data_IF_348919124219
#
_entry.id   IF_348919124219
#
_cell.length_a   1.000
_cell.length_b   1.000
_cell.length_c   1.000
_cell.angle_alpha   90.00
_cell.angle_beta   90.00
_cell.angle_gamma   90.00
#
_symmetry.space_group_name_H-M   'P 1'
#
loop_
_entity.id
_entity.type
_entity.pdbx_description
1 polymer ?
#
# COMPACT_ATOMS: atom_id res chain seq x y z
N UNK A 1 6.89 36.53 -20.17
CA UNK A 1 6.34 35.98 -21.42
C UNK A 1 8.59 35.75 -21.67
N UNK A 2 8.78 34.00 -21.59
CA UNK A 2 8.12 32.80 -22.03
C UNK A 2 9.05 32.15 -21.41
N UNK A 3 8.58 31.00 -20.34
CA UNK A 3 8.85 29.80 -19.87
C UNK A 3 8.22 28.44 -20.45
N UNK A 4 8.36 28.38 -21.61
CA UNK A 4 8.40 26.65 -22.09
C UNK A 4 9.29 25.95 -22.96
N UNK A 5 10.21 24.93 -22.71
CA UNK A 5 10.68 23.82 -23.20
C UNK A 5 11.51 23.33 -22.39
N UNK A 6 11.40 21.62 -21.48
CA UNK A 6 12.09 21.14 -21.35
C UNK A 6 11.47 19.42 -22.19
N UNK A 7 11.73 19.54 -23.13
CA UNK A 7 11.07 18.90 -23.76
C UNK A 7 12.17 16.99 -23.18
N UNK A 8 11.87 15.82 -23.06
CA UNK A 8 11.80 14.70 -22.55
C UNK A 8 12.87 14.42 -23.53
N UNK A 9 14.33 14.14 -23.31
CA UNK A 9 15.29 13.61 -23.83
C UNK A 9 15.67 12.08 -23.77
N UNK A 10 15.06 11.13 -24.16
CA UNK A 10 15.64 9.98 -24.17
C UNK A 10 16.89 9.41 -25.05
N UNK A 11 18.02 9.52 -24.32
CA UNK A 11 19.31 9.06 -25.21
C UNK A 11 19.61 8.27 -24.11
N UNK A 12 19.70 7.08 -24.49
CA UNK A 12 20.79 5.64 -24.79
C UNK A 12 21.63 5.75 -23.83
N UNK A 13 21.55 4.37 -22.65
CA UNK A 13 22.15 3.44 -22.46
C UNK A 13 21.93 1.57 -23.13
N UNK A 14 23.08 1.82 -23.75
CA UNK A 14 23.36 0.44 -24.22
C UNK A 14 23.20 -0.78 -23.17
N UNK A 15 22.51 -1.62 -22.97
CA UNK A 15 22.64 -2.55 -22.24
C UNK A 15 23.84 -3.83 -23.14
N UNK A 16 24.90 -4.43 -23.31
CA UNK A 16 24.84 -4.90 -24.03
C UNK A 16 24.94 -6.63 -23.81
N UNK A 17 24.35 -7.11 -24.98
CA UNK A 17 23.82 -8.49 -25.06
C UNK A 17 24.86 -9.31 -24.90
N UNK A 18 25.00 -10.14 -23.81
CA UNK A 18 25.99 -11.16 -23.69
C UNK A 18 24.78 -12.77 -24.14
N UNK A 19 25.34 -13.14 -25.22
CA UNK A 19 25.22 -14.64 -25.93
C UNK A 19 25.73 -15.60 -25.42
N UNK A 20 25.15 -15.91 -24.26
CA UNK A 20 25.95 -17.59 -23.91
C UNK A 20 24.97 -18.64 -23.63
N UNK A 21 24.59 -19.32 -24.57
CA UNK A 21 23.87 -20.80 -24.68
C UNK A 21 24.57 -21.53 -23.14
N UNK A 22 23.72 -21.18 -22.33
CA UNK A 22 23.87 -22.60 -20.71
C UNK A 22 22.71 -23.49 -20.59
N UNK A 23 23.02 -24.68 -21.36
CA UNK A 23 22.16 -26.14 -21.56
C UNK A 23 22.12 -26.16 -19.92
N UNK A 24 20.91 -26.29 -19.66
CA UNK A 24 20.51 -26.51 -18.48
C UNK A 24 19.83 -27.62 -18.88
N UNK A 25 20.37 -29.00 -18.15
CA UNK A 25 19.94 -30.24 -18.06
C UNK A 25 18.76 -30.38 -17.05
N UNK A 26 17.74 -30.51 -17.76
CA UNK A 26 16.40 -31.32 -17.09
C UNK A 26 16.74 -32.70 -16.01
N UNK A 27 16.57 -32.29 -14.88
CA UNK A 27 16.08 -34.09 -14.36
C UNK A 27 14.74 -34.52 -14.59
N UNK A 28 14.87 -35.45 -14.76
CA UNK A 28 13.90 -36.98 -15.24
C UNK A 28 12.87 -36.80 -13.89
N UNK A 29 11.57 -36.46 -14.32
CA UNK A 29 10.33 -36.63 -13.62
C UNK A 29 10.80 -38.46 -13.33
N UNK A 30 10.51 -38.90 -12.21
CA UNK A 30 10.08 -39.92 -11.92
C UNK A 30 8.73 -40.57 -11.70
N UNK A 31 8.10 -41.42 -12.17
CA UNK A 31 6.86 -42.19 -12.41
C UNK A 31 6.82 -43.02 -10.79
N UNK A 32 5.57 -41.92 -10.15
CA UNK A 32 4.89 -42.96 -9.17
C UNK A 32 3.87 -43.52 -10.29
N UNK A 33 3.40 -44.48 -9.17
CA UNK A 33 2.11 -45.35 -10.59
C UNK A 33 0.82 -45.54 -9.43
N UNK A 34 -0.26 -45.02 -10.44
CA UNK A 34 -1.70 -45.33 -10.30
C UNK A 34 -1.63 -46.55 -9.46
N UNK A 35 -3.25 -46.29 -8.18
CA UNK A 35 -4.03 -47.65 -8.25
C UNK A 35 -5.82 -47.28 -8.80
N UNK A 36 -6.43 -47.91 -9.20
CA UNK A 36 -7.10 -48.62 -8.91
C UNK A 36 -8.43 -47.66 -8.20
N UNK A 37 -9.47 -47.62 -8.13
CA UNK A 37 -10.73 -47.79 -8.35
C UNK A 37 -11.23 -48.83 -7.81
N UNK A 38 -12.09 -48.46 -6.86
CA UNK A 38 -13.50 -49.00 -6.50
C UNK A 38 -14.19 -48.69 -6.21
N UNK A 39 -15.15 -49.32 -7.09
CA UNK A 39 -16.73 -48.45 -7.13
C UNK A 39 -17.73 -49.54 -6.12
N UNK A 40 -18.69 -48.52 -5.70
CA UNK A 40 -20.01 -49.32 -5.00
C UNK A 40 -21.30 -48.17 -5.54
N UNK A 41 -22.30 -48.66 -5.68
CA UNK A 41 -23.55 -48.05 -6.14
C UNK A 41 -24.30 -47.10 -5.70
N UNK A 42 -24.71 -45.83 -6.34
CA UNK A 42 -26.29 -45.36 -6.14
C UNK A 42 -26.69 -45.55 -4.79
N UNK A 43 -27.29 -44.81 -4.25
CA UNK A 43 -28.85 -44.31 -3.41
C UNK A 43 -29.54 -42.73 -3.73
N UNK A 44 -30.47 -42.51 -4.87
CA UNK A 44 -30.72 -41.53 -4.75
C UNK A 44 -31.91 -40.93 -4.23
N UNK A 45 -31.53 -39.98 -3.09
CA UNK A 45 -31.75 -39.53 -2.81
C UNK A 45 -32.47 -37.86 -2.94
N UNK A 46 -33.19 -37.61 -2.46
CA UNK A 46 -34.49 -35.76 -3.37
C UNK A 46 -33.92 -34.89 -2.72
N UNK A 47 -33.57 -34.17 -3.71
CA UNK A 47 -32.99 -32.47 -3.64
C UNK A 47 -34.21 -31.64 -2.41
N UNK A 48 -34.17 -31.42 -1.34
CA UNK A 48 -35.10 -30.00 -0.28
C UNK A 48 -33.92 -29.18 -0.68
N UNK A 49 -34.32 -28.20 -1.43
CA UNK A 49 -33.71 -26.44 -1.40
C UNK A 49 -34.39 -25.94 0.33
N UNK A 50 -33.20 -25.92 1.44
CA UNK A 50 -33.12 -24.34 1.78
C UNK A 50 -31.64 -23.87 1.67
N UNK A 51 -31.92 -22.49 1.91
CA UNK A 51 -30.88 -21.61 1.66
C UNK A 51 -29.89 -21.72 3.05
N UNK A 52 -28.70 -22.43 3.12
CA UNK A 52 -27.43 -22.72 4.03
C UNK A 52 -27.41 -21.13 5.02
N UNK A 53 -27.97 -20.71 5.87
CA UNK A 53 -27.27 -19.59 6.24
C UNK A 53 -25.62 -19.89 6.91
N UNK A 54 -24.62 -19.23 6.55
CA UNK A 54 -23.36 -19.73 7.19
C UNK A 54 -23.64 -19.08 8.76
N UNK A 55 -23.41 -20.03 9.37
CA UNK A 55 -23.20 -19.58 10.80
C UNK A 55 -21.71 -20.07 11.31
N UNK A 56 -21.10 -18.57 11.82
CA UNK A 56 -19.61 -18.93 11.67
C UNK A 56 -20.00 -20.47 13.07
N UNK A 57 -19.08 -21.35 12.88
CA UNK A 57 -18.46 -22.48 14.05
C UNK A 57 -18.30 -21.47 15.31
N UNK A 58 -19.24 -21.77 16.62
CA UNK A 58 -19.07 -21.43 17.74
C UNK A 58 -17.50 -21.82 18.23
N UNK A 59 -16.21 -21.26 18.04
CA UNK A 59 -15.20 -21.61 19.64
C UNK A 59 -16.06 -20.26 20.19
N UNK A 60 -16.38 -20.46 21.01
CA UNK A 60 -16.60 -20.15 22.72
C UNK A 60 -15.93 -18.67 23.02
N UNK A 61 -15.97 -17.97 22.85
CA UNK A 61 -15.11 -16.65 23.32
C UNK A 61 -15.60 -16.90 24.30
N UNK A 62 -14.95 -17.18 25.51
CA UNK A 62 -14.54 -16.81 26.86
C UNK A 62 -15.05 -15.37 26.92
N UNK A 63 -15.69 -14.87 27.57
CA UNK A 63 -15.84 -13.29 28.04
C UNK A 63 -15.14 -12.99 29.32
N UNK A 64 -14.24 -12.55 28.14
CA UNK A 64 -12.56 -11.73 28.40
C UNK A 64 -13.31 -10.28 29.30
N UNK A 65 -14.13 -10.26 30.19
CA UNK A 65 -14.02 -8.55 30.60
C UNK A 65 -13.08 -8.05 30.16
N UNK A 66 -12.89 -7.32 28.74
CA UNK A 66 -12.01 -6.51 28.73
C UNK A 66 -11.34 -5.43 29.40
N UNK A 67 -10.21 -5.71 30.23
CA UNK A 67 -9.84 -4.85 30.81
C UNK A 67 -9.03 -3.66 30.09
N UNK A 68 -9.94 -2.48 29.69
CA UNK A 68 -9.76 -1.43 28.71
C UNK A 68 -8.86 -0.52 29.27
N UNK A 69 -7.92 -0.58 28.43
CA UNK A 69 -6.88 0.23 28.82
C UNK A 69 -7.14 1.59 28.42
N UNK A 70 -6.86 3.02 29.67
CA UNK A 70 -7.61 3.96 29.28
C UNK A 70 -6.65 4.78 28.33
N UNK A 71 -5.34 4.21 27.47
CA UNK A 71 -4.78 4.37 26.30
C UNK A 71 -5.71 3.89 25.29
N UNK A 72 -6.08 2.89 25.63
CA UNK A 72 -6.93 2.46 24.07
C UNK A 72 -8.57 3.48 23.72
N UNK A 73 -8.96 3.95 24.64
CA UNK A 73 -10.14 4.76 24.72
C UNK A 73 -10.14 6.07 23.80
N UNK A 74 -8.53 6.76 24.21
CA UNK A 74 -7.80 7.87 23.80
C UNK A 74 -7.28 7.32 22.61
N UNK A 75 -7.40 6.37 22.19
CA UNK A 75 -6.95 5.91 20.70
C UNK A 75 -8.16 6.13 19.72
N UNK A 76 -9.01 5.50 20.25
CA UNK A 76 -10.75 5.49 19.63
C UNK A 76 -11.41 6.23 19.75
N UNK A 77 -11.56 7.75 20.72
CA UNK A 77 -11.96 8.49 20.47
C UNK A 77 -10.93 9.70 19.57
N UNK A 78 -9.96 9.51 19.17
CA UNK A 78 -9.09 10.33 18.62
C UNK A 78 -9.17 9.82 16.72
N UNK A 79 -9.38 8.74 16.69
CA UNK A 79 -9.44 7.82 15.29
C UNK A 79 -10.75 7.26 15.71
N UNK A 80 -11.91 7.43 15.02
CA UNK A 80 -12.97 7.49 14.82
C UNK A 80 -13.33 7.25 13.49
N UNK A 81 -14.81 6.57 12.87
CA UNK A 81 -15.12 6.63 11.96
C UNK A 81 -15.27 8.30 11.11
N UNK A 82 -15.89 8.69 11.79
CA UNK A 82 -15.74 10.22 10.94
C UNK A 82 -14.83 10.82 10.65
N UNK A 83 -13.31 10.74 11.61
CA UNK A 83 -12.11 10.78 11.47
C UNK A 83 -11.43 10.83 9.90
N UNK A 84 -11.83 8.94 9.77
CA UNK A 84 -11.62 8.15 8.93
C UNK A 84 -12.27 8.92 7.86
N UNK A 85 -13.19 8.94 7.48
CA UNK A 85 -14.50 9.61 6.22
C UNK A 85 -13.62 10.80 5.98
N UNK A 86 -13.22 11.80 6.92
CA UNK A 86 -12.50 13.20 6.75
C UNK A 86 -11.17 13.34 5.94
N UNK A 87 -10.54 12.27 6.08
CA UNK A 87 -9.36 11.62 5.66
C UNK A 87 -8.96 11.24 4.57
N UNK A 88 -9.90 10.53 3.96
CA UNK A 88 -10.63 10.16 2.76
C UNK A 88 -11.48 11.39 1.65
N UNK A 89 -12.04 11.87 2.27
CA UNK A 89 -13.01 12.86 1.83
C UNK A 89 -11.60 14.24 1.50
N UNK A 90 -10.93 14.33 2.02
CA UNK A 90 -9.71 15.80 1.59
C UNK A 90 -8.87 14.64 1.11
N UNK A 91 -8.77 13.25 1.18
CA UNK A 91 -6.93 13.23 0.45
C UNK A 91 -7.53 12.79 -1.30
N UNK A 92 -9.04 12.62 -1.32
CA UNK A 92 -9.52 12.09 -2.91
C UNK A 92 -10.57 13.18 -3.25
N UNK A 93 -10.37 14.51 -2.46
CA UNK A 93 -11.32 15.51 -3.00
C UNK A 93 -11.57 15.90 -4.52
N UNK A 94 -10.56 15.79 -5.22
CA UNK A 94 -10.38 16.05 -6.89
C UNK A 94 -10.42 14.37 -7.55
N UNK A 95 -10.81 13.78 -7.04
CA UNK A 95 -11.97 12.43 -7.42
C UNK A 95 -13.13 13.04 -8.05
N UNK A 96 -13.67 13.27 -9.25
CA UNK A 96 -14.97 13.48 -9.01
C UNK A 96 -15.56 12.65 -10.21
N UNK A 97 -15.06 11.35 -10.60
CA UNK A 97 -15.45 10.29 -11.34
C UNK A 97 -15.36 9.03 -10.53
N UNK A 98 -15.95 8.11 -10.55
CA UNK A 98 -15.62 6.96 -9.15
C UNK A 98 -14.68 6.05 -9.94
N UNK A 99 -14.12 6.28 -11.63
CA UNK A 99 -13.55 5.15 -12.49
C UNK A 99 -12.22 5.86 -12.54
N UNK A 100 -11.84 7.18 -12.04
CA UNK A 100 -10.40 7.51 -11.41
C UNK A 100 -9.89 6.51 -10.25
N UNK A 101 -10.94 6.14 -9.39
CA UNK A 101 -10.54 5.42 -8.13
C UNK A 101 -9.82 4.00 -8.88
N UNK A 102 -10.15 3.31 -9.55
CA UNK A 102 -9.78 2.30 -10.71
C UNK A 102 -8.30 2.56 -11.05
N UNK A 103 -8.23 3.89 -12.03
CA UNK A 103 -6.90 3.96 -12.73
C UNK A 103 -6.99 5.37 -12.93
N UNK A 104 -5.98 6.25 -11.86
CA UNK A 104 -6.35 8.01 -11.77
C UNK A 104 -5.89 8.15 -12.92
N UNK A 105 -5.55 9.81 -13.91
CA UNK A 105 -5.05 9.93 -14.39
C UNK A 105 -3.36 10.49 -13.74
N UNK A 106 -2.66 10.87 -14.84
CA UNK A 106 -1.15 11.30 -14.41
C UNK A 106 -1.61 12.85 -13.49
N UNK A 107 -2.31 13.62 -13.98
CA UNK A 107 -2.64 14.84 -13.71
C UNK A 107 -3.36 15.08 -12.09
N UNK A 108 -4.30 13.92 -12.35
CA UNK A 108 -4.48 13.49 -10.94
C UNK A 108 -3.74 12.79 -9.76
N UNK A 109 -2.81 12.20 -10.36
CA UNK A 109 -1.64 11.24 -9.52
C UNK A 109 -1.22 12.40 -8.77
N UNK A 110 -0.41 13.18 -9.93
CA UNK A 110 0.50 14.28 -9.51
C UNK A 110 0.25 15.62 -8.19
N UNK A 111 -1.43 15.04 -8.04
CA UNK A 111 -1.43 15.87 -7.25
C UNK A 111 -0.90 15.71 -5.43
N UNK A 112 -1.01 14.67 -5.04
CA UNK A 112 -0.75 13.94 -4.33
C UNK A 112 1.15 13.57 -3.88
N UNK A 113 1.55 13.81 -5.49
CA UNK A 113 3.42 13.50 -5.56
C UNK A 113 3.77 15.04 -5.18
N UNK A 114 3.20 16.05 -5.35
CA UNK A 114 3.52 17.74 -5.46
C UNK A 114 3.75 18.05 -4.23
N UNK A 115 4.29 19.34 -4.01
CA UNK A 115 4.42 20.05 -2.27
C UNK A 115 3.17 21.19 -3.20
N UNK A 116 2.37 21.38 -2.16
CA UNK A 116 1.01 22.35 -2.33
C UNK A 116 0.96 22.75 -0.96
N UNK A 117 1.78 24.00 -0.84
CA UNK A 117 1.46 24.77 0.92
C UNK A 117 -0.31 24.92 1.63
N UNK A 118 -1.04 25.19 0.79
CA UNK A 118 -2.77 25.43 0.82
C UNK A 118 -2.89 23.47 1.51
N UNK A 119 -2.87 22.76 0.25
CA UNK A 119 -2.62 21.73 0.86
C UNK A 119 -2.21 20.93 2.48
N UNK A 120 -0.96 21.93 2.71
CA UNK A 120 -0.42 21.16 3.69
C UNK A 120 -0.89 22.00 4.55
N UNK A 121 -0.90 23.34 4.92
CA UNK A 121 -1.64 24.21 5.46
C UNK A 121 -3.07 23.37 6.36
N UNK A 122 -3.80 22.54 5.00
CA UNK A 122 -5.24 22.62 5.16
C UNK A 122 -4.97 21.09 6.45
N UNK A 123 -3.69 19.90 5.72
CA UNK A 123 -3.46 18.64 6.61
C UNK A 123 -3.27 19.34 7.87
N UNK A 124 -2.20 20.04 7.92
CA UNK A 124 -2.01 20.88 10.13
C UNK A 124 -3.28 20.88 10.33
N UNK A 125 -4.13 22.15 10.01
CA UNK A 125 -5.68 22.18 10.48
C UNK A 125 -6.57 21.55 10.91
N UNK A 126 -6.32 20.27 10.31
CA UNK A 126 -7.26 19.06 9.86
C UNK A 126 -6.93 18.29 10.72
N UNK A 127 -5.37 17.97 10.89
CA UNK A 127 -5.07 16.22 11.93
C UNK A 127 -4.26 16.55 12.90
N UNK A 128 -3.68 17.62 12.87
CA UNK A 128 -3.00 17.93 14.32
C UNK A 128 -2.78 17.18 15.44
N UNK A 129 -4.69 17.20 16.07
CA UNK A 129 -5.01 16.41 17.41
C UNK A 129 -4.93 14.61 16.93
N UNK A 130 -5.01 14.69 15.73
CA UNK A 130 -4.54 12.78 15.43
C UNK A 130 -3.12 12.96 15.63
N UNK A 131 -2.45 13.67 15.15
CA UNK A 131 -0.84 13.60 15.22
C UNK A 131 -0.71 13.57 16.15
N UNK A 132 -0.79 14.32 17.46
CA UNK A 132 -0.53 14.94 18.70
C UNK A 132 -0.47 13.74 19.24
N UNK A 133 -2.06 13.08 19.25
CA UNK A 133 -2.51 11.90 19.66
C UNK A 133 -1.06 10.63 19.60
N UNK A 134 -0.66 10.55 18.52
CA UNK A 134 0.48 9.37 18.09
C UNK A 134 1.77 9.94 18.74
N UNK A 135 2.03 11.19 18.68
CA UNK A 135 3.19 11.65 19.18
C UNK A 135 2.82 11.51 20.75
N UNK A 136 2.05 11.73 21.60
CA UNK A 136 2.20 11.49 23.22
C UNK A 136 1.94 10.14 23.10
N UNK A 137 1.13 9.19 22.84
CA UNK A 137 1.26 7.85 22.95
C UNK A 137 2.58 6.90 22.31
N UNK A 138 3.23 7.46 21.57
CA UNK A 138 4.62 6.99 21.26
C UNK A 138 5.84 7.13 21.78
N UNK A 139 5.32 8.39 23.15
CA UNK A 139 6.29 8.86 23.85
C UNK A 139 6.16 8.01 25.32
N UNK A 140 4.70 7.54 25.98
CA UNK A 140 4.72 6.49 27.03
C UNK A 140 5.44 5.40 26.85
N UNK A 141 5.72 5.02 28.40
CA UNK A 141 6.37 3.71 28.79
C UNK A 141 6.23 2.76 28.39
N UNK A 142 5.29 2.73 27.36
CA UNK A 142 4.46 1.15 26.37
C UNK A 142 4.92 1.17 24.80
N UNK A 143 5.51 2.78 24.55
CA UNK A 143 6.37 3.00 23.11
C UNK A 143 4.87 2.06 21.97
N UNK A 144 3.90 3.37 21.67
CA UNK A 144 2.82 2.55 20.65
C UNK A 144 3.31 2.29 19.57
N UNK A 145 2.87 1.28 19.04
CA UNK A 145 3.26 0.06 17.54
C UNK A 145 2.21 0.04 16.70
N UNK A 146 2.53 -0.53 15.88
CA UNK A 146 1.50 -0.57 14.34
C UNK A 146 0.67 -1.64 14.78
N UNK A 147 0.92 -2.58 15.30
CA UNK A 147 0.52 -3.56 16.02
C UNK A 147 -0.50 -3.09 17.42
N UNK A 148 0.08 -2.26 17.99
CA UNK A 148 -0.16 -2.21 19.81
C UNK A 148 -2.12 -0.89 18.80
N UNK A 149 -1.60 -0.09 17.59
CA UNK A 149 -2.79 1.04 17.40
C UNK A 149 -3.64 0.06 16.55
N UNK A 150 -3.54 -1.11 15.97
CA UNK A 150 -4.69 -1.98 15.09
C UNK A 150 -5.37 -2.36 16.11
N UNK A 151 -4.45 -3.51 17.76
CA UNK A 151 -5.47 -4.25 18.35
C UNK A 151 -6.69 -3.06 18.78
N UNK A 152 -5.72 -1.68 19.43
CA UNK A 152 -6.46 -0.81 19.90
C UNK A 152 -8.25 -0.29 19.19
N UNK A 153 -7.70 0.28 18.05
CA UNK A 153 -8.73 0.54 17.15
C UNK A 153 -9.82 -0.43 16.35
N UNK A 154 -9.24 -1.38 16.24
CA UNK A 154 -9.99 -2.65 15.62
C UNK A 154 -10.79 -1.97 14.50
N UNK A 155 -10.13 -1.66 13.39
CA UNK A 155 -10.64 -1.17 12.27
C UNK A 155 -11.48 -2.00 11.45
N UNK A 156 -12.81 -1.77 11.30
CA UNK A 156 -13.85 -2.55 10.24
C UNK A 156 -13.59 -2.30 9.16
N UNK A 157 -13.59 -1.83 8.34
CA UNK A 157 -13.17 -1.77 7.06
C UNK A 157 -12.08 -1.84 6.35
N UNK A 158 -12.18 -2.74 5.62
CA UNK A 158 -10.68 -2.33 4.21
C UNK A 158 -10.66 -0.43 4.09
N UNK A 159 -11.05 0.39 3.88
CA UNK A 159 -10.97 1.72 3.83
C UNK A 159 -10.84 2.13 5.46
N UNK A 160 -10.95 1.48 6.61
CA UNK A 160 -10.37 2.54 7.71
C UNK A 160 -8.93 1.96 7.88
N UNK A 161 -8.57 0.74 7.06
CA UNK A 161 -7.13 0.47 7.09
C UNK A 161 -6.08 1.67 6.27
N UNK A 162 -6.95 1.82 5.15
CA UNK A 162 -6.72 2.90 3.77
C UNK A 162 -6.71 4.36 4.90
N UNK A 163 -7.68 4.81 5.50
CA UNK A 163 -7.42 6.29 6.54
C UNK A 163 -6.39 6.27 7.25
N UNK A 164 -6.76 5.21 7.91
CA UNK A 164 -4.99 5.07 9.08
C UNK A 164 -3.72 4.93 8.11
N UNK A 165 -3.44 4.39 7.14
CA UNK A 165 -2.45 4.71 6.49
C UNK A 165 -2.44 5.52 5.92
N UNK A 166 -2.98 6.52 5.19
CA UNK A 166 -2.91 8.08 4.68
C UNK A 166 -2.56 8.79 6.08
N UNK A 167 -3.15 8.34 7.15
CA UNK A 167 -2.84 9.77 8.44
C UNK A 167 -1.43 9.57 8.79
N UNK A 168 -1.08 7.99 9.07
CA UNK A 168 0.29 7.44 9.54
C UNK A 168 1.56 7.86 8.82
N UNK A 169 1.34 7.85 7.15
CA UNK A 169 2.13 8.02 5.96
C UNK A 169 2.27 8.93 4.86
N UNK A 170 1.02 9.64 4.59
CA UNK A 170 1.30 10.84 3.95
C UNK A 170 0.74 12.22 4.83
N UNK A 171 0.12 11.57 5.81
CA UNK A 171 -0.45 13.38 5.83
C UNK A 171 0.41 14.10 6.94
N UNK A 172 1.59 12.89 7.51
CA UNK A 172 2.51 13.49 8.76
C UNK A 172 3.49 14.38 7.42
N UNK A 173 3.95 13.65 6.49
CA UNK A 173 4.77 14.55 5.31
C UNK A 173 4.20 15.98 4.48
N UNK A 174 3.13 16.44 4.80
CA UNK A 174 2.44 17.63 4.69
C UNK A 174 2.51 18.14 5.86
N UNK A 175 2.39 17.58 6.85
CA UNK A 175 2.62 18.45 8.29
C UNK A 175 3.66 19.00 8.60
N UNK A 176 4.74 17.90 8.66
CA UNK A 176 6.49 18.21 9.02
C UNK A 176 7.40 18.15 8.18
N UNK A 177 7.72 19.17 7.45
CA UNK A 177 8.54 19.61 6.99
C UNK A 177 9.63 19.85 7.34
N UNK A 178 10.91 19.89 6.99
CA UNK A 178 12.39 20.35 6.94
C UNK A 178 12.45 19.94 8.48
N UNK A 179 13.11 20.99 9.60
CA UNK A 179 13.63 20.18 10.32
C UNK A 179 12.54 19.27 11.53
N UNK A 180 11.33 19.28 11.44
CA UNK A 180 10.12 18.50 11.80
C UNK A 180 10.13 17.24 10.86
N UNK A 181 10.82 16.84 10.01
CA UNK A 181 10.83 15.72 8.98
C UNK A 181 11.54 14.87 10.05
N UNK A 182 12.23 15.06 11.55
CA UNK A 182 12.67 13.41 11.97
C UNK A 182 11.58 12.94 12.61
N UNK A 183 9.96 13.83 12.98
CA UNK A 183 8.87 12.99 13.79
C UNK A 183 8.63 12.08 12.34
N UNK A 184 8.52 12.12 11.00
CA UNK A 184 7.55 11.31 9.69
C UNK A 184 8.77 10.25 10.21
N UNK A 185 9.85 10.29 10.19
CA UNK A 185 11.12 9.38 10.06
C UNK A 185 11.12 8.14 11.20
N UNK A 186 10.94 9.26 12.46
CA UNK A 186 10.72 8.26 13.72
C UNK A 186 9.80 7.93 14.36
N UNK A 187 9.06 8.42 14.36
CA UNK A 187 7.27 8.00 14.58
C UNK A 187 6.48 7.36 14.30
N UNK A 188 6.18 8.46 12.81
CA UNK A 188 5.36 7.38 11.90
C UNK A 188 5.52 6.34 10.88
N UNK A 189 6.46 6.75 9.92
CA UNK A 189 7.19 5.76 9.50
C UNK A 189 7.03 4.27 9.77
N UNK A 190 7.44 4.18 11.33
CA UNK A 190 7.77 2.43 12.21
C UNK A 190 6.46 1.82 12.00
N UNK A 191 5.47 2.90 12.66
CA UNK A 191 4.06 2.76 13.01
C UNK A 191 3.47 2.35 11.61
N UNK A 192 3.24 3.20 10.35
CA UNK A 192 2.88 2.78 9.46
C UNK A 192 3.29 1.77 8.76
N UNK A 193 4.70 1.22 8.95
CA UNK A 193 5.30 0.26 7.70
C UNK A 193 4.37 -1.01 8.71
N UNK A 194 4.12 -0.80 9.99
CA UNK A 194 3.52 -1.88 10.79
C UNK A 194 2.64 -2.56 10.41
N UNK A 195 1.72 -1.14 10.18
CA UNK A 195 0.23 -0.99 9.73
C UNK A 195 0.16 -2.00 8.90
N UNK A 196 0.68 -1.56 7.60
CA UNK A 196 0.66 -1.86 6.40
C UNK A 196 1.45 -3.27 6.30
N UNK A 197 2.16 -3.81 6.79
CA UNK A 197 2.50 -5.41 6.74
C UNK A 197 1.35 -6.13 7.36
N UNK A 198 1.01 -5.77 8.58
CA UNK A 198 -0.49 -6.41 9.43
C UNK A 198 -2.22 -6.02 8.16
N UNK A 199 -2.09 -5.16 7.32
CA UNK A 199 -2.95 -5.38 6.30
C UNK A 199 -2.85 -6.01 5.23
N UNK A 200 -1.68 -6.05 5.03
CA UNK A 200 -0.96 -7.40 3.49
C UNK A 200 -1.31 -8.48 4.13
N UNK A 201 -0.63 -8.70 5.44
CA UNK A 201 -0.94 -10.58 6.10
C UNK A 201 -2.18 -10.77 6.11
N UNK A 202 -2.89 -9.76 6.83
CA UNK A 202 -4.62 -9.92 6.55
C UNK A 202 -5.35 -9.79 5.40
N UNK A 203 -4.65 -9.39 4.19
CA UNK A 203 -4.97 -9.24 2.67
C UNK A 203 -5.90 -8.31 2.72
N UNK A 204 -5.95 -7.36 3.63
CA UNK A 204 -6.89 -6.31 3.39
C UNK A 204 -6.59 -5.75 1.79
N UNK A 205 -5.67 -5.31 1.57
CA UNK A 205 -5.83 -4.92 -0.23
C UNK A 205 -6.51 -5.85 -1.28
N UNK A 206 -6.64 -6.83 -0.68
CA UNK A 206 -7.75 -8.02 -1.40
C UNK A 206 -8.66 -7.47 -1.99
N UNK A 207 -9.21 -7.28 -0.73
CA UNK A 207 -11.12 -6.83 -0.51
C UNK A 207 -11.23 -6.17 -1.71
N UNK A 208 -12.46 -6.61 -2.20
CA UNK A 208 -13.45 -5.99 -3.58
C UNK A 208 -13.03 -4.15 -3.68
N UNK A 209 -13.58 -3.88 -2.59
CA UNK A 209 -13.76 -2.55 -2.80
C UNK A 209 -11.98 -1.71 -2.80
N UNK A 210 -10.93 -2.30 -2.87
CA UNK A 210 -9.17 -2.27 -2.91
C UNK A 210 -8.72 -2.26 -3.83
N UNK A 211 -8.99 -3.74 -4.25
CA UNK A 211 -8.16 -4.43 -4.85
C UNK A 211 -7.80 -4.46 -6.32
N UNK A 212 -8.51 -3.73 -7.23
CA UNK A 212 -8.99 -3.06 -8.59
C UNK A 212 -8.83 -1.85 -8.62
N UNK A 213 -8.54 -1.41 -7.63
CA UNK A 213 -9.01 0.61 -7.24
C UNK A 213 -7.15 1.16 -7.04
N UNK A 214 -6.65 1.35 -8.18
CA UNK A 214 -5.49 1.44 -7.97
C UNK A 214 -5.04 3.09 -6.81
N UNK A 215 -5.62 3.57 -6.83
CA UNK A 215 -6.03 4.62 -6.35
C UNK A 215 -6.17 4.72 -4.97
N UNK A 216 -6.62 3.36 -4.70
CA UNK A 216 -6.99 3.31 -3.03
C UNK A 216 -5.50 2.19 -2.63
N UNK A 217 -5.33 1.02 -3.60
CA UNK A 217 -4.24 -0.04 -3.29
C UNK A 217 -3.04 0.66 -3.30
N UNK A 218 -2.62 1.74 -3.90
CA UNK A 218 -1.40 1.99 -3.79
C UNK A 218 -0.78 2.58 -2.56
N UNK A 219 -1.77 2.95 -1.56
CA UNK A 219 -1.22 3.75 -0.57
C UNK A 219 -0.97 1.75 0.85
N UNK A 220 -1.80 1.43 0.46
CA UNK A 220 -1.31 -0.08 1.41
C UNK A 220 0.60 -0.33 1.41
N UNK A 221 1.11 0.38 0.00
CA UNK A 221 2.73 -0.35 -0.27
C UNK A 221 3.46 0.69 -0.29
N UNK A 222 3.09 1.98 -0.42
CA UNK A 222 3.54 3.20 -0.11
C UNK A 222 4.38 3.28 1.38
N UNK A 223 4.15 2.74 2.13
CA UNK A 223 5.15 3.36 3.90
C UNK A 223 5.91 1.85 3.75
N UNK A 224 5.97 0.68 3.14
CA UNK A 224 7.21 0.40 2.68
C UNK A 224 8.22 0.85 1.52
N UNK A 225 7.58 1.55 0.95
CA UNK A 225 8.96 2.12 0.21
C UNK A 225 10.16 2.93 1.20
N UNK A 226 8.97 3.24 2.10
CA UNK A 226 9.61 4.37 2.99
C UNK A 226 10.55 3.36 4.11
N UNK A 227 10.69 2.65 4.32
CA UNK A 227 11.10 1.94 5.30
C UNK A 227 12.81 2.33 4.53
N UNK A 228 13.78 1.83 5.43
CA UNK A 228 15.46 1.79 5.49
C UNK A 228 15.16 0.37 5.50
N UNK A 229 14.93 -0.49 5.28
CA UNK A 229 15.06 -1.98 5.14
C UNK A 229 14.71 -2.45 3.88
N UNK A 230 15.74 -3.27 3.76
CA UNK A 230 15.82 -3.91 2.30
C UNK A 230 14.81 -5.07 1.76
N UNK A 231 14.66 -5.69 2.82
CA UNK A 231 13.71 -7.02 3.06
C UNK A 231 12.20 -6.19 2.67
N UNK A 232 12.15 -5.29 3.44
CA UNK A 232 10.74 -4.24 3.37
C UNK A 232 10.41 -3.97 1.62
N UNK A 233 11.84 -3.35 1.09
CA UNK A 233 11.43 -3.06 -0.05
C UNK A 233 11.31 -4.16 -1.34
N UNK A 234 12.06 -5.10 -1.31
CA UNK A 234 11.52 -6.12 -1.94
C UNK A 234 9.91 -6.87 -2.18
N UNK A 235 9.16 -6.94 -0.64
CA UNK A 235 8.03 -7.21 -0.53
C UNK A 235 7.35 -5.61 -1.17
N UNK A 236 7.55 -3.82 -0.94
CA UNK A 236 6.88 -3.16 -1.96
C UNK A 236 7.08 -3.91 -2.81
N UNK A 237 8.21 -3.97 -3.85
CA UNK A 237 8.40 -4.57 -5.15
C UNK A 237 7.65 -5.29 -5.54
N UNK A 238 7.38 -6.09 -4.70
CA UNK A 238 6.26 -7.65 -5.30
C UNK A 238 4.55 -7.23 -4.86
N UNK A 239 4.21 -6.30 -4.05
CA UNK A 239 3.04 -5.77 -4.26
C UNK A 239 2.75 -5.09 -5.19
N UNK A 240 3.87 -4.09 -5.55
CA UNK A 240 3.17 -2.92 -6.78
C UNK A 240 3.45 -3.61 -7.84
N UNK A 241 4.13 -5.32 -8.49
CA UNK A 241 4.05 -5.87 -9.62
C UNK A 241 2.45 -6.34 -9.31
N UNK A 242 1.93 -6.80 -7.88
CA UNK A 242 0.97 -7.65 -7.88
C UNK A 242 -0.05 -6.60 -8.43
N UNK A 243 -0.30 -6.11 -7.78
CA UNK A 243 -1.74 -4.93 -7.69
C UNK A 243 -1.65 -5.41 -9.43
N UNK A 244 -0.99 -4.33 -10.53
CA UNK A 244 -1.22 -4.57 -11.87
C UNK A 244 -1.41 -6.05 -12.46
N UNK A 245 -0.65 -7.23 -12.25
CA UNK A 245 -1.31 -8.17 -12.56
C UNK A 245 -2.55 -8.68 -12.06
N UNK A 246 -3.21 -8.08 -10.91
CA UNK A 246 -4.27 -8.86 -10.89
C UNK A 246 -5.73 -8.36 -11.90
N UNK A 247 -4.69 -6.53 -12.05
CA UNK A 247 -6.28 -5.97 -12.69
C UNK A 247 -5.82 -6.82 -14.33
N UNK A 248 -4.36 -6.87 -14.87
CA UNK A 248 -4.67 -8.14 -16.25
C UNK A 248 -5.63 -9.48 -15.98
N UNK A 249 -5.15 -10.14 -14.74
CA UNK A 249 -6.22 -10.88 -14.84
C UNK A 249 -7.32 -10.86 -14.63
N UNK A 250 -7.97 -9.66 -14.00
CA UNK A 250 -9.36 -9.40 -13.97
C UNK A 250 -9.87 -9.42 -16.06
N UNK A 251 -8.95 -8.44 -16.29
CA UNK A 251 -9.74 -8.30 -17.91
C UNK A 251 -9.21 -9.88 -18.61
N UNK A 252 -7.75 -10.56 -18.08
CA UNK A 252 -7.75 -11.54 -19.24
C UNK A 252 -8.13 -12.97 -18.33
N UNK A 253 -8.66 -12.93 -17.64
CA UNK A 253 -9.89 -13.97 -16.86
C UNK A 253 -11.37 -14.49 -17.03
N UNK A 254 -11.38 -15.42 -16.52
CA UNK A 254 -13.37 -15.58 -16.57
C UNK A 254 -14.37 -14.09 -15.92
N UNK A 255 -14.83 -14.59 -16.57
CA UNK A 255 -15.82 -13.65 -15.62
C UNK A 255 -16.32 -13.81 -14.36
N UNK A 256 -16.25 -12.66 -13.61
CA UNK A 256 -16.48 -12.92 -11.97
C UNK A 256 -17.92 -13.73 -11.80
N UNK A 257 -17.75 -14.67 -10.53
CA UNK A 257 -18.90 -15.65 -10.54
C UNK A 257 -20.32 -14.43 -10.37
N UNK A 258 -21.60 -14.71 -10.49
CA UNK A 258 -22.46 -13.96 -9.82
C UNK A 258 -22.85 -14.14 -8.74
N UNK A 259 -23.29 -12.93 -7.74
CA UNK A 259 -23.59 -13.59 -6.11
C UNK A 259 -22.34 -13.50 -5.39
N UNK A 260 -21.28 -13.53 -5.73
CA UNK A 260 -19.88 -12.98 -4.83
C UNK A 260 -19.60 -11.42 -4.28
N UNK A 261 -19.12 -11.50 -2.84
CA UNK A 261 -19.14 -10.13 -2.91
C UNK A 261 -18.44 -9.55 -2.98
N UNK A 262 -18.61 -8.19 -3.70
CA UNK A 262 -18.60 -7.29 -4.36
C UNK A 262 -18.03 -7.18 -6.06
N UNK A 263 -19.18 -8.84 -6.76
CA UNK A 263 -19.69 -8.78 -7.92
C UNK A 263 -19.69 -7.53 -9.03
N UNK A 264 -20.67 -6.39 -8.57
CA UNK A 264 -20.66 -5.36 -9.36
C UNK A 264 -19.60 -4.34 -9.24
N UNK A 265 -18.91 -4.58 -8.09
CA UNK A 265 -17.98 -3.48 -8.17
C UNK A 265 -16.79 -3.96 -9.10
N UNK A 266 -16.93 -5.67 -9.19
CA UNK A 266 -15.49 -6.08 -10.07
C UNK A 266 -15.58 -6.10 -11.48
N UNK A 267 -17.18 -6.15 -11.57
CA UNK A 267 -17.41 -6.35 -13.03
C UNK A 267 -17.30 -4.73 -13.52
N UNK A 268 -17.48 -3.83 -13.03
CA UNK A 268 -17.51 -2.45 -13.39
C UNK A 268 -16.16 -2.05 -13.10
N UNK A 269 -14.97 -2.40 -12.66
CA UNK A 269 -13.49 -2.41 -12.76
C UNK A 269 -12.90 -3.24 -14.39
N UNK A 270 -13.25 -4.12 -14.25
CA UNK A 270 -13.53 -4.74 -15.24
C UNK A 270 -13.85 -4.08 -16.84
N UNK A 271 -14.85 -3.69 -16.78
CA UNK A 271 -15.45 -3.21 -18.22
C UNK A 271 -14.38 -1.93 -18.50
N UNK A 272 -14.35 -1.12 -17.51
CA UNK A 272 -13.44 -0.55 -17.18
C UNK A 272 -11.95 -0.86 -18.36
N UNK A 273 -11.40 -1.30 -17.34
CA UNK A 273 -9.57 -1.44 -17.51
C UNK A 273 -9.90 -2.38 -18.93
N UNK A 274 -11.00 -3.34 -19.43
CA UNK A 274 -10.67 -3.95 -21.02
C UNK A 274 -10.54 -2.99 -21.76
N UNK A 275 -10.70 -1.00 -21.60
CA UNK A 275 -10.74 0.01 -22.52
C UNK A 275 -9.32 0.20 -22.56
N UNK A 276 -8.90 0.38 -21.02
CA UNK A 276 -7.55 1.22 -20.82
C UNK A 276 -6.28 0.30 -20.42
N UNK A 277 -5.96 -1.18 -21.40
CA UNK A 277 -5.08 -1.61 -20.81
C UNK A 277 -3.48 -1.19 -20.89
N UNK A 278 -2.99 0.08 -21.90
CA UNK A 278 -2.10 0.51 -22.14
C UNK A 278 -1.83 1.77 -21.14
N UNK A 279 -2.86 2.06 -20.78
CA UNK A 279 -2.96 3.04 -19.47
C UNK A 279 -2.31 2.54 -18.39
N UNK A 280 -2.86 1.36 -17.94
CA UNK A 280 -2.47 0.01 -16.80
C UNK A 280 -1.08 -0.17 -16.71
N UNK A 281 -0.24 -0.88 -18.41
CA UNK A 281 0.97 -0.78 -18.31
C UNK A 281 1.94 0.87 -18.48
N UNK A 282 1.48 1.88 -18.43
CA UNK A 282 2.05 3.06 -18.00
C UNK A 282 2.17 3.44 -16.22
N UNK A 283 0.98 2.80 -15.77
CA UNK A 283 1.23 2.66 -14.62
C UNK A 283 1.68 2.32 -13.71
N UNK A 284 2.06 0.81 -14.15
CA UNK A 284 2.78 -0.40 -14.02
C UNK A 284 4.23 0.64 -13.98
N UNK A 285 4.81 0.68 -15.09
CA UNK A 285 6.08 1.00 -15.14
C UNK A 285 6.16 2.35 -14.22
N UNK A 286 5.17 3.19 -14.45
CA UNK A 286 5.57 4.50 -13.55
C UNK A 286 6.44 4.15 -11.91
N UNK A 287 4.97 3.42 -11.29
CA UNK A 287 5.29 3.03 -10.24
C UNK A 287 6.24 2.03 -9.46
N UNK A 288 6.24 0.94 -10.64
CA UNK A 288 7.55 -0.16 -10.38
C UNK A 288 8.96 0.43 -10.46
N UNK A 289 8.56 1.40 -11.48
CA UNK A 289 9.90 2.20 -11.47
C UNK A 289 10.51 3.03 -10.40
N UNK A 290 9.29 3.70 -9.82
CA UNK A 290 9.67 4.31 -8.82
C UNK A 290 10.21 3.81 -7.20
N UNK A 291 9.43 2.73 -7.13
CA UNK A 291 9.77 1.72 -6.45
C UNK A 291 11.58 1.23 -6.52
N UNK A 292 11.70 0.89 -7.52
CA UNK A 292 13.32 0.49 -7.44
C UNK A 292 14.31 1.44 -7.69
N UNK A 293 13.98 2.73 -7.66
CA UNK A 293 14.72 3.80 -7.51
C UNK A 293 15.04 4.15 -5.87
N UNK A 294 14.02 4.13 -5.02
CA UNK A 294 13.68 3.69 -4.17
C UNK A 294 15.31 2.59 -3.22
N UNK A 295 14.74 1.87 -3.50
CA UNK A 295 15.69 0.14 -3.82
C UNK A 295 17.12 0.39 -3.55
N UNK A 296 17.28 1.39 -4.66
CA UNK A 296 18.49 0.81 -4.99
C UNK A 296 19.42 2.31 -4.16
N UNK A 297 18.97 3.04 -3.29
CA UNK A 297 19.58 3.84 -2.59
C UNK A 297 19.69 2.78 -1.41
N UNK A 298 18.93 1.80 -0.91
CA UNK A 298 18.73 1.26 0.07
C UNK A 298 19.68 -0.20 -0.09
N UNK A 299 19.86 -0.74 -1.22
CA UNK A 299 20.85 -1.62 -1.83
C UNK A 299 22.02 -1.32 -1.78
N UNK A 300 22.67 0.19 -2.06
CA UNK A 300 23.64 1.04 -1.93
C UNK A 300 24.31 1.52 -0.85
N UNK A 301 23.41 2.24 0.17
CA UNK A 301 23.69 3.00 1.21
C UNK A 301 23.31 2.12 2.64
N UNK A 302 22.22 1.46 2.41
CA UNK A 302 21.69 1.02 3.86
C UNK A 302 20.51 1.54 4.24
N UNK A 303 20.14 3.10 3.62
CA UNK A 303 19.52 3.67 4.30
C UNK A 303 19.55 4.85 3.07
N UNK A 304 18.36 6.23 3.49
CA UNK A 304 18.43 7.49 2.79
C UNK A 304 19.25 8.26 2.98
N UNK A 305 19.99 8.42 2.02
CA UNK A 305 21.39 9.83 2.56
C UNK A 305 20.48 11.36 3.04
N UNK A 306 19.32 11.97 2.51
CA UNK A 306 18.72 13.01 2.29
C UNK A 306 18.09 13.04 3.59
N UNK A 307 17.71 11.31 4.58
CA UNK A 307 17.43 12.10 6.16
C UNK A 307 18.29 12.17 6.73
N UNK A 308 19.69 12.31 6.66
CA UNK A 308 20.73 12.42 7.63
C UNK A 308 20.58 13.25 8.17
N UNK A 309 20.14 14.80 7.95
CA UNK A 309 20.59 15.62 8.31
C UNK A 309 19.27 15.72 9.24
N UNK A 310 18.23 15.68 9.17
CA UNK A 310 16.93 15.25 10.10
C UNK A 310 16.80 14.84 10.88
N UNK A 311 17.53 13.48 10.73
CA UNK A 311 18.16 12.27 11.84
C UNK A 311 19.29 12.89 12.95
N UNK A 312 19.95 13.83 12.23
CA UNK A 312 20.98 14.44 12.90
C UNK A 312 22.35 13.31 13.24
N UNK A 313 22.22 12.27 11.62
CA UNK A 313 23.64 11.29 11.23
C UNK A 313 24.50 11.90 10.47
N UNK A 314 25.98 11.43 10.96
CA UNK A 314 27.01 11.86 9.74
C UNK A 314 26.35 11.22 8.78
N UNK A 315 26.65 12.07 7.33
CA UNK A 315 26.54 11.40 6.28
C UNK A 315 28.25 10.85 6.02
N UNK A 316 28.26 9.96 5.19
CA UNK A 316 29.93 9.31 4.57
C UNK A 316 29.83 10.38 3.76
N UNK A 317 31.25 10.16 3.18
CA UNK A 317 32.16 11.28 1.80
C UNK A 317 31.00 10.52 0.73
N UNK A 318 30.59 9.27 0.16
CA UNK A 318 30.00 8.71 -0.30
C UNK A 318 28.36 9.34 -0.98
N UNK A 319 27.79 9.51 0.47
CA UNK A 319 27.04 10.09 0.89
C UNK A 319 26.40 11.61 0.73
N UNK A 320 27.43 12.52 1.18
CA UNK A 320 27.79 13.83 0.75
C UNK A 320 28.05 13.77 -0.55
N UNK A 321 29.29 13.06 -1.62
CA UNK A 321 29.27 13.16 -2.46
C UNK A 321 27.67 13.13 -3.33
N UNK A 322 26.85 11.90 -2.93
CA UNK A 322 25.81 11.42 -3.93
C UNK A 322 24.46 12.35 -3.81
N UNK A 323 24.61 13.26 -2.51
CA UNK A 323 23.83 14.15 -2.41
C UNK A 323 24.51 15.84 -3.12
N UNK A 324 25.54 15.84 -3.09
CA UNK A 324 26.20 16.77 -3.80
C UNK A 324 26.17 16.96 -5.24
N UNK A 325 25.63 15.79 -5.81
CA UNK A 325 25.33 15.63 -7.41
C UNK A 325 23.88 15.70 -7.81
N UNK A 326 23.03 15.93 -7.02
CA UNK A 326 22.19 16.12 -7.17
C UNK A 326 21.47 15.09 -7.00
N UNK A 327 21.32 13.68 -6.17
CA UNK A 327 21.27 12.47 -5.51
C UNK A 327 19.24 12.66 -5.45
N UNK A 328 19.03 11.41 -5.34
CA UNK A 328 17.04 11.87 -5.16
C UNK A 328 16.95 12.11 -3.79
N UNK A 329 16.10 12.62 -3.65
CA UNK A 329 15.35 13.52 -2.07
C UNK A 329 14.46 12.91 -2.00
N UNK A 330 13.21 11.90 -3.13
CA UNK A 330 11.97 11.55 -2.57
C UNK A 330 10.73 12.41 -2.00
N UNK A 331 11.37 13.78 -1.82
CA UNK A 331 10.65 14.53 -0.94
C UNK A 331 10.14 15.87 -1.81
N UNK A 332 9.06 15.52 -1.80
CA UNK A 332 8.10 16.62 -2.60
C UNK A 332 8.67 18.11 -2.31
N UNK A 333 9.76 18.60 -2.66
CA UNK A 333 10.49 20.00 -2.42
C UNK A 333 9.65 21.07 -1.81
#
# INVERSE_FOLDING_TARGET
MERLRLAIQLRGLRVPRRSGIITILSPRLSTIPSRRCLSTRSHRQQVNNKPTVFKPTSHQRAKMTTNQSPSADILREAFNPAVFDKIRTLWFQNITDPTQLILPTPELAKQWFTSDANFDKLCVETFTPQLQTIITQTATINNLTGSSLIDALSPLTPLDYLSLLLLLDQVPRNCFRGSEAKKVFTIFDPIAIEVALRAISDKIPDAPEIKYRAAYRLWFYLPLQHSEDRKVHELSMTEHRRMFADMRELVDGPEPEPGTQGAELIRECREFLSGHRAEVDKWEGMMVSFAERHKVLIDRFGRYPHRNEAMGREATEEEARYLAEGGETFSSG
#
